data_IF_780719347649
#
_entry.id   IF_780719347649
#
_cell.length_a   1.000
_cell.length_b   1.000
_cell.length_c   1.000
_cell.angle_alpha   90.00
_cell.angle_beta   90.00
_cell.angle_gamma   90.00
#
_symmetry.space_group_name_H-M   'P 1'
#
loop_
_entity.id
_entity.type
_entity.pdbx_description
1 polymer ?
#
# COMPACT_ATOMS: atom_id res chain seq x y z
N UNK A 1 1.86 9.78 26.87
CA UNK A 1 1.74 11.45 26.66
C UNK A 1 3.44 12.22 26.92
N UNK A 2 3.79 12.03 28.59
CA UNK A 2 4.56 13.06 28.60
C UNK A 2 6.01 12.35 28.16
N UNK A 3 6.38 11.46 28.29
CA UNK A 3 7.89 10.81 27.19
C UNK A 3 7.95 11.28 26.03
N UNK A 4 7.40 11.27 25.30
CA UNK A 4 6.62 11.51 23.88
C UNK A 4 7.28 13.45 24.14
N UNK A 5 6.41 14.15 24.43
CA UNK A 5 6.58 15.25 24.57
C UNK A 5 8.51 15.69 25.07
N UNK A 6 8.72 15.10 25.92
CA UNK A 6 10.17 14.82 26.42
C UNK A 6 10.92 14.56 25.19
N UNK A 7 10.65 13.74 24.43
CA UNK A 7 11.88 13.01 23.30
C UNK A 7 11.04 14.08 22.20
N UNK A 8 10.49 14.90 22.25
CA UNK A 8 10.65 15.97 21.12
C UNK A 8 11.04 17.12 21.71
N UNK A 9 10.99 17.67 22.87
CA UNK A 9 12.00 18.74 23.37
C UNK A 9 13.32 18.60 23.44
N UNK A 10 13.45 17.24 23.57
CA UNK A 10 15.17 16.59 23.78
C UNK A 10 15.76 16.49 22.25
N UNK A 11 14.94 16.58 21.08
CA UNK A 11 15.54 16.25 20.02
C UNK A 11 15.77 17.90 19.58
N UNK A 12 14.55 18.81 20.34
CA UNK A 12 14.70 20.69 19.98
C UNK A 12 16.04 20.95 19.90
N UNK A 13 16.79 20.56 21.56
CA UNK A 13 17.77 20.83 22.02
C UNK A 13 19.24 19.48 21.78
N UNK A 14 18.75 19.46 20.30
CA UNK A 14 19.99 18.69 19.46
C UNK A 14 20.27 17.27 20.09
N UNK A 15 19.71 16.70 20.95
CA UNK A 15 19.69 15.00 21.02
C UNK A 15 19.10 14.12 20.47
N UNK A 16 19.81 13.62 19.84
CA UNK A 16 19.38 12.31 19.53
C UNK A 16 19.14 11.05 20.41
N UNK A 17 17.68 10.78 20.51
CA UNK A 17 17.57 10.13 21.52
C UNK A 17 16.78 8.69 21.05
N UNK A 18 17.13 7.82 20.56
CA UNK A 18 16.23 6.92 19.86
C UNK A 18 15.94 5.90 20.82
N UNK A 19 14.72 4.94 20.66
CA UNK A 19 14.11 3.88 21.43
C UNK A 19 14.71 2.76 20.91
N UNK A 20 15.28 1.74 21.95
CA UNK A 20 15.59 0.25 21.47
C UNK A 20 14.05 -0.47 21.11
N UNK A 21 13.86 -0.67 20.34
CA UNK A 21 13.17 -2.02 19.90
C UNK A 21 13.47 -3.33 20.30
N UNK A 22 12.59 -3.71 21.52
CA UNK A 22 13.41 -5.26 22.38
C UNK A 22 12.42 -6.15 21.48
N UNK A 23 11.94 -6.09 20.79
CA UNK A 23 10.68 -7.21 20.00
C UNK A 23 11.51 -6.99 18.71
N UNK A 24 11.46 -7.94 17.71
CA UNK A 24 11.75 -8.37 16.13
C UNK A 24 10.68 -7.46 15.47
N UNK A 25 11.34 -7.25 14.70
CA UNK A 25 10.61 -5.52 14.25
C UNK A 25 10.65 -5.72 12.88
N UNK A 26 9.84 -5.42 11.80
CA UNK A 26 10.05 -4.62 10.39
C UNK A 26 9.40 -3.71 10.27
N UNK A 27 10.22 -2.79 9.37
CA UNK A 27 9.55 -1.27 9.37
C UNK A 27 9.53 -1.85 7.38
N UNK A 28 8.61 -0.92 6.92
CA UNK A 28 7.90 -0.98 5.77
C UNK A 28 7.87 0.69 5.37
N UNK A 29 8.44 1.02 3.87
CA UNK A 29 7.86 2.38 3.17
C UNK A 29 7.76 1.98 1.96
N UNK A 30 7.05 3.43 1.14
CA UNK A 30 7.17 3.31 -0.10
C UNK A 30 6.03 3.46 -0.88
N UNK A 31 5.93 4.20 -1.88
CA UNK A 31 4.75 5.25 -2.61
C UNK A 31 3.32 4.55 -2.20
N UNK A 32 3.33 3.17 -2.90
CA UNK A 32 2.32 2.26 -2.85
C UNK A 32 2.57 0.99 -2.07
N UNK A 33 1.66 0.22 -1.84
CA UNK A 33 1.65 -1.20 -1.52
C UNK A 33 1.82 -1.08 -0.04
N UNK A 34 2.43 -0.25 1.13
CA UNK A 34 2.55 -0.20 2.20
C UNK A 34 1.99 -1.09 3.35
N UNK A 35 0.60 -0.49 3.35
CA UNK A 35 -0.34 -1.04 4.43
C UNK A 35 -0.59 -2.51 4.23
N UNK A 36 -0.83 -2.56 2.63
CA UNK A 36 -1.43 -4.23 2.42
C UNK A 36 -0.21 -5.12 2.66
N UNK A 37 1.36 -4.37 2.54
CA UNK A 37 2.41 -5.23 2.82
C UNK A 37 2.46 -5.47 4.13
N UNK A 38 2.73 -4.89 4.82
CA UNK A 38 2.49 -4.86 6.44
C UNK A 38 1.01 -6.07 6.69
N UNK A 39 0.17 -5.82 6.11
CA UNK A 39 -0.62 -6.62 6.61
C UNK A 39 -0.41 -8.17 6.37
N UNK A 40 -0.23 -8.38 5.09
CA UNK A 40 0.52 -9.78 4.56
C UNK A 40 1.56 -10.04 5.61
N UNK A 41 2.30 -9.44 5.88
CA UNK A 41 3.28 -9.49 6.80
C UNK A 41 3.00 -9.96 8.57
N UNK A 42 1.81 -9.23 8.80
CA UNK A 42 1.31 -9.15 10.11
C UNK A 42 0.40 -10.76 9.93
N UNK A 43 -0.20 -11.09 9.03
CA UNK A 43 -0.52 -12.22 8.62
C UNK A 43 -0.03 -13.43 8.91
N UNK A 44 1.44 -13.58 8.09
CA UNK A 44 2.33 -14.46 8.38
C UNK A 44 2.97 -14.72 9.68
N UNK A 45 3.21 -13.35 10.35
CA UNK A 45 4.14 -13.50 12.04
C UNK A 45 2.97 -14.30 12.70
N UNK A 46 1.09 -13.66 12.00
CA UNK A 46 0.33 -14.64 13.47
C UNK A 46 -0.17 -15.81 12.83
N UNK A 47 0.11 -16.55 11.84
CA UNK A 47 0.47 -17.55 11.27
C UNK A 47 1.56 -18.66 12.22
N UNK A 48 2.70 -17.75 12.23
CA UNK A 48 3.91 -18.53 12.91
C UNK A 48 3.65 -18.28 14.61
N UNK A 49 2.15 -18.04 14.91
CA UNK A 49 2.35 -18.16 16.68
C UNK A 49 2.38 -16.90 17.02
N UNK A 50 3.08 -15.77 16.29
CA UNK A 50 3.17 -14.44 17.24
C UNK A 50 1.83 -13.35 17.43
N UNK A 51 2.30 -12.65 18.80
CA UNK A 51 0.73 -11.86 18.57
C UNK A 51 1.83 -10.68 18.17
N UNK A 52 1.08 -10.13 16.93
CA UNK A 52 2.02 -9.13 16.08
C UNK A 52 1.15 -7.84 16.39
N UNK A 53 2.61 -6.87 16.90
CA UNK A 53 2.17 -5.71 16.97
C UNK A 53 2.15 -4.43 15.73
N UNK A 54 0.90 -4.48 15.40
CA UNK A 54 0.65 -3.64 13.53
C UNK A 54 0.31 -2.20 13.62
N UNK A 55 0.94 -1.31 13.08
CA UNK A 55 1.14 0.08 12.72
C UNK A 55 0.32 1.02 11.75
N UNK A 56 -0.43 0.90 10.81
CA UNK A 56 -0.69 0.92 9.32
C UNK A 56 -1.68 2.80 9.54
N UNK A 57 -1.54 3.06 7.86
CA UNK A 57 -2.76 4.07 7.46
C UNK A 57 -3.78 3.96 8.45
N UNK A 58 -4.72 2.93 8.12
CA UNK A 58 -5.47 2.13 9.06
C UNK A 58 -5.73 2.27 10.31
N UNK A 59 -5.05 2.40 11.21
CA UNK A 59 -4.71 1.65 12.45
C UNK A 59 -3.83 1.43 13.30
N UNK A 60 -3.97 1.07 14.60
CA UNK A 60 -3.41 0.48 15.36
C UNK A 60 -3.81 -0.77 15.77
N UNK A 61 -2.87 -2.11 16.02
CA UNK A 61 -3.59 -3.46 16.38
C UNK A 61 -2.64 -3.88 16.94
N UNK A 62 -3.15 -5.25 18.09
CA UNK A 62 -2.16 -5.78 18.98
C UNK A 62 -3.17 -7.09 19.05
N UNK A 63 -2.35 -8.22 17.66
CA UNK A 63 -3.22 -9.54 17.49
C UNK A 63 -4.73 -9.40 16.68
N UNK A 64 -5.75 -9.12 17.61
CA UNK A 64 -6.66 -9.29 16.98
C UNK A 64 -7.55 -7.94 17.78
N UNK A 65 -6.94 -7.29 18.31
CA UNK A 65 -7.19 -6.02 18.99
C UNK A 65 -7.37 -4.81 17.99
N UNK A 66 -8.52 -3.88 18.19
CA UNK A 66 -7.96 -2.96 17.57
C UNK A 66 -8.01 -1.73 18.78
N UNK A 67 -6.48 -1.47 18.56
CA UNK A 67 -6.33 -0.21 20.02
C UNK A 67 -6.38 0.91 19.34
N UNK A 68 -6.68 1.61 18.15
CA UNK A 68 -7.29 2.97 17.82
C UNK A 68 -7.30 2.80 15.63
N UNK A 69 -8.06 3.12 15.30
CA UNK A 69 -8.59 3.52 13.91
C UNK A 69 -8.05 5.07 13.35
N UNK A 70 -7.02 5.27 12.43
CA UNK A 70 -7.12 6.13 11.37
C UNK A 70 -5.87 6.33 11.94
N UNK A 71 -5.00 6.84 10.67
CA UNK A 71 -3.73 7.65 10.20
C UNK A 71 -2.67 6.86 11.38
N UNK A 72 -1.87 6.09 11.64
CA UNK A 72 -0.94 5.50 12.25
C UNK A 72 0.48 5.30 11.46
N UNK A 73 0.27 5.38 10.63
CA UNK A 73 1.75 5.23 9.78
C UNK A 73 3.34 6.21 10.16
N UNK A 74 3.15 6.03 11.59
CA UNK A 74 4.55 7.23 12.05
C UNK A 74 4.76 6.77 12.97
N UNK A 75 6.26 7.29 13.36
CA UNK A 75 6.90 6.77 14.55
C UNK A 75 5.97 6.84 16.32
N UNK A 76 5.64 8.32 16.42
CA UNK A 76 4.59 8.98 17.58
C UNK A 76 3.74 7.61 17.87
N UNK A 77 3.00 6.74 16.93
CA UNK A 77 1.83 6.09 17.36
C UNK A 77 2.78 4.54 16.88
N UNK A 78 3.69 4.52 16.56
CA UNK A 78 4.25 2.86 16.79
C UNK A 78 4.89 2.92 18.47
N UNK A 79 5.04 4.21 18.86
CA UNK A 79 5.77 3.99 20.05
C UNK A 79 4.61 3.57 21.19
N UNK A 80 3.37 4.08 20.99
CA UNK A 80 1.92 2.88 21.47
C UNK A 80 1.87 1.55 21.75
N UNK A 81 2.55 0.93 20.57
CA UNK A 81 2.86 -0.56 20.51
C UNK A 81 3.56 -1.15 21.57
N UNK A 82 4.81 -0.36 21.64
CA UNK A 82 6.16 -0.79 22.48
C UNK A 82 5.67 -1.00 23.49
N UNK A 83 4.62 -0.39 24.36
CA UNK A 83 4.18 0.10 25.68
C UNK A 83 3.57 -1.50 26.41
N UNK A 84 3.14 -1.86 25.23
CA UNK A 84 2.31 -3.24 25.73
C UNK A 84 2.61 -4.70 25.46
N UNK A 85 2.93 -4.96 26.56
CA UNK A 85 3.99 -6.13 26.85
C UNK A 85 3.39 -7.56 26.43
N UNK A 86 2.13 -7.55 25.68
CA UNK A 86 1.27 -8.98 24.76
C UNK A 86 2.24 -8.87 23.48
N UNK A 87 3.23 -7.93 22.97
CA UNK A 87 3.18 -8.22 22.06
C UNK A 87 4.29 -8.68 21.33
N UNK A 88 4.94 -9.24 20.39
CA UNK A 88 6.13 -10.34 20.68
C UNK A 88 6.74 -10.04 19.71
N UNK A 89 6.33 -9.45 18.19
CA UNK A 89 7.07 -9.04 16.76
C UNK A 89 5.66 -7.33 16.60
N UNK A 90 6.79 -6.68 15.91
CA UNK A 90 6.43 -5.15 15.79
C UNK A 90 6.26 -5.03 14.18
N UNK A 91 5.31 -4.39 13.40
CA UNK A 91 5.16 -4.32 11.75
C UNK A 91 4.64 -2.85 11.73
N UNK A 92 5.88 -1.98 11.61
CA UNK A 92 5.53 -0.44 11.03
C UNK A 92 5.62 0.20 10.11
N UNK A 93 4.40 0.64 9.00
CA UNK A 93 4.08 1.11 8.12
C UNK A 93 4.84 2.38 7.94
N UNK A 94 5.95 2.86 7.51
CA UNK A 94 6.44 4.15 7.72
C UNK A 94 6.04 4.94 6.86
N UNK A 95 5.27 6.36 6.58
CA UNK A 95 4.90 6.96 5.70
C UNK A 95 5.60 7.88 5.31
N UNK A 96 6.17 8.82 4.01
CA UNK A 96 6.64 9.84 4.32
C UNK A 96 7.02 11.02 5.05
N UNK A 97 5.51 11.38 4.88
CA UNK A 97 5.09 12.47 5.96
C UNK A 97 5.62 12.50 7.35
N UNK A 98 5.59 11.67 8.19
CA UNK A 98 5.93 10.85 9.19
C UNK A 98 7.74 10.88 9.62
N UNK A 99 8.11 10.57 8.25
CA UNK A 99 9.63 10.09 8.02
C UNK A 99 10.68 11.44 8.06
N UNK A 100 9.60 12.72 7.50
CA UNK A 100 10.53 13.96 7.25
C UNK A 100 10.34 15.02 8.64
N UNK A 101 8.89 14.52 9.15
CA UNK A 101 8.43 15.49 10.47
C UNK A 101 8.94 15.19 11.58
N UNK A 102 9.34 13.43 11.65
CA UNK A 102 10.06 12.88 13.47
C UNK A 102 10.66 11.92 12.43
N UNK A 103 11.52 11.80 11.94
CA UNK A 103 12.69 11.07 11.22
C UNK A 103 11.80 9.44 12.01
N UNK A 104 13.26 8.54 12.04
CA UNK A 104 13.04 7.36 12.73
C UNK A 104 12.95 7.41 13.91
N UNK A 105 12.43 7.05 14.92
CA UNK A 105 12.43 7.38 16.28
C UNK A 105 12.75 6.45 17.16
N UNK A 106 13.54 4.98 16.54
CA UNK A 106 13.67 4.02 16.93
C UNK A 106 15.71 3.96 16.23
N UNK A 107 16.37 2.95 16.87
CA UNK A 107 17.93 3.07 17.11
C UNK A 107 17.69 1.93 15.83
N UNK A 108 16.95 1.46 15.33
CA UNK A 108 16.36 0.12 14.09
C UNK A 108 15.54 -0.84 14.29
N UNK A 109 15.53 -1.88 13.18
CA UNK A 109 14.40 -2.90 12.49
C UNK A 109 15.27 -3.84 12.64
N UNK A 110 14.85 -5.22 12.73
CA UNK A 110 15.30 -6.49 12.18
C UNK A 110 15.77 -6.14 10.61
N UNK A 111 14.45 -5.81 10.20
CA UNK A 111 14.48 -6.26 8.17
C UNK A 111 13.54 -5.23 8.36
N UNK A 112 13.88 -4.76 6.98
CA UNK A 112 13.08 -2.95 6.04
C UNK A 112 12.84 -3.73 4.35
N UNK A 113 11.96 -3.03 4.53
CA UNK A 113 11.36 -2.52 2.46
C UNK A 113 11.18 -1.19 2.48
N UNK A 114 11.93 -1.24 1.10
CA UNK A 114 11.61 0.09 0.34
C UNK A 114 11.19 -0.56 -1.10
N UNK A 115 9.67 -0.78 -1.09
CA UNK A 115 8.82 -0.94 -1.70
C UNK A 115 9.14 -0.54 -3.41
N UNK A 116 8.77 1.03 -3.50
CA UNK A 116 8.94 1.88 -4.89
C UNK A 116 8.90 3.56 -4.09
N UNK A 117 9.44 4.39 -5.20
CA UNK A 117 9.59 5.66 -5.70
C UNK A 117 9.39 5.91 -6.45
N UNK A 118 7.69 6.29 -6.47
CA UNK A 118 7.14 6.83 -7.37
C UNK A 118 6.53 8.74 -6.96
N UNK A 119 6.01 9.59 -7.86
CA UNK A 119 5.57 10.85 -7.79
C UNK A 119 4.85 11.25 -6.78
N UNK A 120 3.89 10.34 -6.22
CA UNK A 120 3.14 10.85 -5.30
C UNK A 120 3.96 11.28 -4.17
N UNK A 121 3.49 12.66 -3.96
CA UNK A 121 3.54 13.69 -2.91
C UNK A 121 4.89 14.51 -3.24
N UNK A 122 4.98 14.89 -4.53
CA UNK A 122 6.22 15.30 -4.85
C UNK A 122 5.89 17.03 -4.93
N UNK A 123 6.54 18.06 -4.63
CA UNK A 123 5.92 19.70 -4.79
C UNK A 123 5.74 19.63 -3.12
N UNK A 124 5.61 18.76 -2.13
CA UNK A 124 4.96 18.79 -0.84
C UNK A 124 6.00 18.77 0.37
N UNK A 125 6.67 19.51 1.73
CA UNK A 125 7.21 19.64 2.46
C UNK A 125 8.72 19.77 2.08
N UNK A 126 9.14 20.71 0.59
CA UNK A 126 9.94 20.64 0.44
C UNK A 126 11.12 19.19 -0.56
N UNK A 127 10.05 18.57 -0.98
CA UNK A 127 10.12 17.38 -1.53
C UNK A 127 10.11 17.71 -2.98
N UNK A 128 10.84 17.97 -4.49
CA UNK A 128 10.33 18.21 -5.86
C UNK A 128 10.71 16.95 -6.39
N UNK A 129 11.52 16.23 -6.18
CA UNK A 129 12.19 15.59 -6.80
C UNK A 129 11.62 14.10 -6.41
N UNK A 130 11.76 12.79 -7.70
CA UNK A 130 11.79 11.76 -7.28
C UNK A 130 12.99 11.18 -6.48
N UNK A 131 14.20 11.75 -6.66
CA UNK A 131 15.76 11.37 -5.98
C UNK A 131 15.55 12.06 -4.73
N UNK A 132 15.08 13.12 -4.57
CA UNK A 132 14.64 13.96 -2.82
C UNK A 132 13.69 12.74 -1.89
N UNK A 133 12.77 12.36 -2.54
CA UNK A 133 12.14 11.41 -2.16
C UNK A 133 12.54 9.79 -1.95
N UNK A 134 13.29 9.69 -2.76
CA UNK A 134 14.25 8.34 -2.35
C UNK A 134 15.01 8.38 -1.29
N UNK A 135 16.03 9.72 -0.96
CA UNK A 135 16.57 10.28 0.38
C UNK A 135 15.81 10.14 1.57
N UNK A 136 14.71 10.14 1.40
CA UNK A 136 13.75 10.49 2.60
C UNK A 136 13.86 8.60 2.98
N UNK A 137 13.15 8.35 1.81
CA UNK A 137 12.85 6.86 2.06
C UNK A 137 13.85 5.83 2.62
N UNK A 138 15.38 6.29 2.16
CA UNK A 138 16.04 5.40 2.25
C UNK A 138 16.66 5.75 4.01
N UNK A 139 16.49 6.34 4.96
CA UNK A 139 16.24 6.27 6.53
C UNK A 139 15.45 5.33 6.81
N UNK A 140 14.49 4.10 6.13
CA UNK A 140 13.89 3.25 6.24
C UNK A 140 15.16 1.94 5.98
N UNK A 141 15.90 2.14 4.93
CA UNK A 141 16.63 0.68 4.60
C UNK A 141 17.70 0.80 5.05
N UNK A 142 18.33 1.98 5.90
CA UNK A 142 19.41 2.30 6.54
C UNK A 142 19.26 1.71 8.14
N UNK A 143 17.77 1.47 8.28
CA UNK A 143 17.48 1.53 9.87
C UNK A 143 17.69 -0.34 10.34
N UNK A 144 17.91 -0.97 9.06
CA UNK A 144 17.41 -2.28 9.12
C UNK A 144 19.18 -2.87 9.65
N UNK A 145 19.23 -3.75 10.53
CA UNK A 145 19.82 -4.55 11.35
C UNK A 145 20.48 -5.58 10.41
N UNK A 146 19.60 -6.34 10.25
CA UNK A 146 19.69 -8.03 9.36
C UNK A 146 19.56 -8.08 7.95
N UNK A 147 18.50 -7.81 7.32
CA UNK A 147 18.20 -7.88 6.36
C UNK A 147 17.19 -6.28 5.67
N UNK A 148 17.76 -5.69 4.26
CA UNK A 148 17.12 -5.19 3.92
C UNK A 148 16.08 -5.54 2.83
N UNK A 149 15.25 -5.02 2.03
CA UNK A 149 14.57 -5.91 0.86
C UNK A 149 14.18 -4.30 0.22
N UNK A 150 14.53 -5.20 -1.15
CA UNK A 150 14.64 -3.72 -2.03
C UNK A 150 14.21 -3.85 -3.22
N UNK A 151 13.10 -3.22 -4.81
CA UNK A 151 12.79 -3.55 -5.57
C UNK A 151 13.48 -2.93 -6.97
N UNK A 152 14.00 -4.02 -6.97
CA UNK A 152 15.41 -4.22 -8.67
C UNK A 152 14.40 -3.60 -9.56
N UNK A 153 12.87 -3.49 -9.86
CA UNK A 153 12.55 -2.84 -11.07
C UNK A 153 12.82 -1.28 -10.55
N UNK A 154 13.00 -0.71 -9.36
CA UNK A 154 12.94 0.99 -9.18
C UNK A 154 14.27 1.05 -8.85
N UNK A 155 14.85 1.35 -9.88
CA UNK A 155 16.47 2.17 -9.85
C UNK A 155 16.67 3.21 -8.75
N UNK A 156 16.03 3.91 -8.05
CA UNK A 156 15.97 4.66 -6.73
C UNK A 156 15.97 3.57 -5.59
N UNK A 157 15.16 2.41 -5.83
CA UNK A 157 15.39 1.46 -4.40
C UNK A 157 16.59 1.07 -4.52
N UNK A 158 17.00 0.80 -5.85
CA UNK A 158 18.23 -0.37 -6.39
C UNK A 158 19.26 0.40 -5.77
N UNK A 159 19.49 2.05 -6.03
CA UNK A 159 20.51 2.83 -5.35
C UNK A 159 20.87 2.86 -4.35
N UNK A 160 19.89 2.51 -3.27
CA UNK A 160 19.82 2.24 -1.77
C UNK A 160 21.07 1.43 -1.39
N UNK A 161 21.30 0.19 -2.45
CA UNK A 161 22.17 -0.84 -1.67
C UNK A 161 23.42 -0.43 -1.27
N UNK A 162 23.81 0.39 -2.04
CA UNK A 162 24.93 0.82 -1.62
C UNK A 162 25.33 1.46 -0.58
N UNK A 163 24.34 2.12 0.24
CA UNK A 163 24.43 2.97 1.77
C UNK A 163 23.75 2.17 2.45
N UNK A 164 23.53 0.80 2.57
CA UNK A 164 23.22 0.27 4.00
C UNK A 164 23.55 -0.36 4.59
N UNK A 165 24.27 -0.83 5.96
CA UNK A 165 24.64 -1.65 6.78
C UNK A 165 24.07 -2.83 7.64
N UNK A 166 22.97 -3.25 6.84
CA UNK A 166 22.49 -4.25 6.92
C UNK A 166 23.06 -5.67 6.48
N UNK A 167 23.16 -7.02 7.35
CA UNK A 167 24.26 -8.39 7.30
C UNK A 167 23.41 -8.61 5.76
N UNK A 168 22.37 -8.54 5.16
CA UNK A 168 22.04 -8.67 3.71
C UNK A 168 21.11 -8.05 3.30
N UNK A 169 20.84 -8.09 1.68
CA UNK A 169 20.34 -7.46 0.92
C UNK A 169 19.11 -8.38 0.34
N UNK A 170 17.96 -8.32 0.11
CA UNK A 170 16.86 -9.30 -0.71
C UNK A 170 16.70 -8.23 -1.51
N UNK A 171 16.74 -8.43 -3.59
CA UNK A 171 16.01 -7.82 -4.19
C UNK A 171 14.51 -8.79 -4.84
N UNK A 172 13.41 -8.29 -4.68
CA UNK A 172 12.34 -8.43 -5.30
C UNK A 172 12.04 -7.63 -6.70
N UNK A 173 11.80 -8.59 -7.42
CA UNK A 173 11.72 -7.96 -9.03
C UNK A 173 10.20 -8.82 -9.23
N UNK A 174 8.94 -8.14 -10.19
CA UNK A 174 8.18 -8.53 -10.94
C UNK A 174 8.44 -9.37 -12.69
N UNK A 175 9.37 -9.10 -13.15
CA UNK A 175 10.49 -9.56 -13.90
C UNK A 175 11.16 -11.18 -13.64
N UNK A 176 11.15 -12.20 -13.94
CA UNK A 176 12.02 -13.19 -13.58
C UNK A 176 13.80 -12.82 -14.35
N UNK A 177 13.86 -12.38 -15.23
CA UNK A 177 15.01 -12.26 -16.13
C UNK A 177 15.82 -10.59 -15.98
N UNK A 178 14.79 -10.05 -14.71
CA UNK A 178 16.10 -8.39 -14.57
C UNK A 178 17.36 -8.93 -14.29
N UNK A 179 18.13 -8.84 -15.01
CA UNK A 179 19.76 -8.75 -14.81
C UNK A 179 19.54 -8.52 -13.59
N UNK A 180 19.68 -7.15 -12.61
CA UNK A 180 19.91 -7.30 -11.11
C UNK A 180 19.52 -8.70 -10.57
N UNK A 181 18.37 -9.08 -10.44
CA UNK A 181 17.96 -10.25 -9.55
C UNK A 181 18.80 -11.62 -10.15
N UNK A 182 19.52 -11.62 -11.50
CA UNK A 182 20.22 -12.61 -11.70
C UNK A 182 21.36 -12.91 -11.25
N UNK A 183 21.86 -11.44 -11.02
CA UNK A 183 23.63 -11.07 -10.69
C UNK A 183 23.58 -10.95 -9.45
N UNK A 184 22.66 -11.00 -8.59
CA UNK A 184 21.95 -10.88 -7.37
C UNK A 184 22.54 -12.34 -6.67
N UNK A 185 22.03 -12.73 -7.67
CA UNK A 185 21.68 -14.63 -6.96
C UNK A 185 23.04 -14.60 -7.38
N UNK A 186 23.58 -15.14 -8.28
CA UNK A 186 25.58 -15.07 -8.72
C UNK A 186 25.81 -15.06 -7.32
N UNK A 187 25.81 -14.22 -6.68
CA UNK A 187 26.71 -13.88 -5.64
C UNK A 187 25.88 -14.76 -4.16
N UNK A 188 24.90 -15.52 -4.42
CA UNK A 188 24.68 -16.73 -3.48
C UNK A 188 23.27 -16.01 -2.59
N UNK A 189 23.35 -14.79 -2.42
CA UNK A 189 22.19 -13.90 -2.10
C UNK A 189 20.66 -13.94 -2.03
N UNK A 190 19.97 -13.64 -1.88
CA UNK A 190 18.38 -13.60 -1.46
C UNK A 190 17.81 -12.94 -2.21
N UNK A 191 16.87 -13.64 -3.13
CA UNK A 191 15.83 -12.81 -4.16
C UNK A 191 14.31 -13.33 -4.05
N UNK A 192 13.31 -12.79 -4.40
CA UNK A 192 12.38 -12.90 -4.63
C UNK A 192 11.57 -12.97 -6.21
N UNK A 193 11.37 -13.26 -6.84
CA UNK A 193 10.56 -12.67 -7.86
C UNK A 193 9.54 -13.30 -8.72
N UNK A 194 8.82 -12.76 -9.40
CA UNK A 194 7.63 -13.19 -10.20
C UNK A 194 8.13 -14.20 -11.40
N UNK A 195 7.81 -15.11 -11.56
CA UNK A 195 8.14 -16.46 -13.04
C UNK A 195 6.40 -15.93 -13.39
N UNK A 196 6.42 -15.39 -14.68
CA UNK A 196 4.90 -15.31 -15.07
C UNK A 196 4.58 -16.00 -16.91
N UNK A 197 5.55 -16.84 -17.26
CA UNK A 197 5.95 -17.15 -18.39
C UNK A 197 4.57 -18.10 -18.81
N UNK A 198 3.41 -18.85 -17.88
CA UNK A 198 2.78 -19.16 -18.22
C UNK A 198 1.84 -19.06 -17.15
N UNK A 199 1.81 -19.66 -15.74
CA UNK A 199 1.08 -19.54 -14.62
C UNK A 199 2.17 -18.44 -13.59
N UNK A 200 1.14 -17.19 -13.31
CA UNK A 200 2.68 -16.76 -12.59
C UNK A 200 2.70 -17.36 -11.12
N UNK A 201 3.65 -17.29 -10.71
CA UNK A 201 4.62 -17.73 -9.92
C UNK A 201 5.69 -16.87 -8.92
N UNK A 202 5.78 -17.03 -7.45
CA UNK A 202 6.50 -16.39 -6.38
C UNK A 202 7.84 -17.20 -6.18
N UNK A 203 8.75 -17.30 -7.02
CA UNK A 203 10.05 -17.39 -6.48
C UNK A 203 10.87 -17.22 -5.15
N UNK A 204 11.33 -17.80 -4.41
CA UNK A 204 11.94 -17.25 -3.50
C UNK A 204 13.09 -18.42 -3.76
N UNK A 205 14.56 -17.52 -3.60
CA UNK A 205 15.71 -18.45 -3.53
C UNK A 205 17.00 -17.72 -3.22
N UNK A 206 17.72 -18.87 -2.96
CA UNK A 206 19.47 -18.15 -1.86
C UNK A 206 20.02 -18.62 -3.41
N UNK A 207 20.99 -17.79 -3.91
CA UNK A 207 22.04 -18.24 -4.95
C UNK A 207 21.37 -19.02 -6.15
N UNK A 208 21.29 -20.24 -6.33
CA UNK A 208 21.15 -20.71 -6.59
C UNK A 208 19.87 -22.02 -6.38
N UNK A 209 19.72 -22.09 -5.15
CA UNK A 209 18.59 -22.63 -3.82
C UNK A 209 17.05 -22.29 -4.19
N UNK A 210 16.13 -22.96 -4.89
CA UNK A 210 15.04 -22.50 -4.84
C UNK A 210 14.38 -23.14 -3.27
N UNK A 211 14.17 -21.97 -2.35
CA UNK A 211 13.84 -22.07 -0.76
C UNK A 211 12.19 -22.41 -1.21
N UNK A 212 11.49 -21.94 -2.20
CA UNK A 212 10.16 -22.47 -2.62
C UNK A 212 9.45 -21.29 -3.63
N UNK A 213 8.17 -22.22 -3.64
CA UNK A 213 7.35 -21.34 -4.75
C UNK A 213 5.83 -21.68 -4.45
N UNK A 214 5.53 -20.14 -4.69
CA UNK A 214 4.03 -20.26 -4.42
C UNK A 214 3.31 -19.35 -5.71
N UNK A 215 2.27 -20.45 -5.96
CA UNK A 215 1.76 -20.02 -7.02
C UNK A 215 0.46 -19.19 -7.16
N UNK A 216 0.17 -18.23 -8.21
CA UNK A 216 -0.46 -17.10 -7.70
C UNK A 216 -1.71 -17.29 -7.30
N UNK A 217 -2.51 -18.77 -7.79
CA UNK A 217 -3.31 -19.10 -7.26
C UNK A 217 -3.80 -19.76 -5.81
N UNK A 218 -2.89 -19.38 -5.18
CA UNK A 218 -2.60 -19.78 -3.60
C UNK A 218 -2.70 -18.20 -2.84
N UNK A 219 -2.63 -17.44 -3.87
CA UNK A 219 -3.09 -15.56 -2.95
C UNK A 219 -4.27 -15.08 -3.68
N UNK A 220 -5.33 -15.48 -3.12
CA UNK A 220 -6.56 -15.36 -2.99
C UNK A 220 -6.73 -13.32 -3.98
N UNK A 221 -6.16 -12.67 -3.19
CA UNK A 221 -5.90 -11.03 -3.39
C UNK A 221 -5.48 -10.93 -4.81
N UNK A 222 -4.70 -12.02 -5.22
CA UNK A 222 -4.06 -11.95 -6.53
C UNK A 222 -4.82 -12.06 -7.84
N UNK A 223 -6.26 -12.50 -7.48
CA UNK A 223 -7.46 -12.94 -8.44
C UNK A 223 -6.62 -14.12 -9.69
N UNK A 224 -5.97 -15.03 -9.30
CA UNK A 224 -5.39 -15.86 -10.41
C UNK A 224 -4.29 -15.23 -11.15
N UNK A 225 -3.66 -14.48 -10.55
CA UNK A 225 -2.51 -13.00 -11.03
C UNK A 225 -2.50 -11.97 -11.57
N UNK A 226 -4.38 -11.85 -11.48
CA UNK A 226 -4.89 -10.88 -12.32
C UNK A 226 -4.61 -9.51 -11.62
N UNK A 227 -4.43 -9.43 -10.72
CA UNK A 227 -4.45 -8.54 -9.58
C UNK A 227 -2.53 -8.00 -8.98
N UNK A 228 -1.69 -7.63 -10.16
CA UNK A 228 -0.64 -8.06 -9.90
C UNK A 228 0.26 -7.07 -8.81
N UNK A 229 -0.59 -6.17 -8.21
CA UNK A 229 -0.11 -5.23 -7.01
C UNK A 229 -0.29 -6.26 -5.65
N UNK A 230 -1.36 -7.24 -5.47
CA UNK A 230 -1.28 -8.07 -4.95
C UNK A 230 0.01 -9.08 -4.59
N UNK A 231 0.37 -9.07 -5.75
CA UNK A 231 1.77 -10.47 -6.29
C UNK A 231 2.89 -9.71 -5.48
N UNK A 232 2.91 -8.07 -6.00
CA UNK A 232 3.84 -7.52 -5.66
C UNK A 232 4.33 -7.37 -4.40
N UNK A 233 2.57 -7.14 -3.57
CA UNK A 233 2.75 -6.78 -2.12
C UNK A 233 3.34 -8.54 -1.20
N UNK A 234 2.74 -9.28 -1.73
CA UNK A 234 3.12 -10.52 -1.56
C UNK A 234 4.41 -11.08 -1.49
N UNK A 235 5.17 -10.76 -2.47
CA UNK A 235 6.97 -11.20 -2.45
C UNK A 235 7.64 -10.08 -1.52
N UNK A 236 7.09 -9.15 -1.47
CA UNK A 236 8.17 -8.00 0.11
C UNK A 236 7.34 -8.53 1.48
N UNK A 237 6.32 -9.04 1.04
CA UNK A 237 6.05 -9.82 2.31
C UNK A 237 6.30 -10.91 2.74
N UNK A 238 6.84 -11.63 1.78
CA UNK A 238 7.21 -13.29 1.88
C UNK A 238 8.94 -12.53 2.64
N UNK A 239 9.46 -11.92 1.44
CA UNK A 239 10.70 -11.69 1.88
C UNK A 239 11.31 -10.97 3.01
N UNK A 240 10.45 -10.24 4.09
CA UNK A 240 10.08 -9.80 5.00
C UNK A 240 10.06 -10.78 6.03
N UNK A 241 9.32 -11.35 5.64
CA UNK A 241 8.97 -12.23 6.71
C UNK A 241 9.90 -13.95 6.70
N UNK A 242 10.59 -13.99 5.74
CA UNK A 242 12.01 -14.95 5.98
C UNK A 242 12.82 -14.32 6.14
N UNK A 243 13.33 -13.18 5.70
CA UNK A 243 14.42 -12.15 6.66
C UNK A 243 14.06 -12.07 8.85
N UNK A 244 12.65 -12.80 8.69
CA UNK A 244 12.69 -12.70 10.63
C UNK A 244 12.60 -13.76 10.99
N UNK A 245 13.00 -15.02 9.89
CA UNK A 245 13.39 -16.48 10.38
C UNK A 245 12.06 -16.99 10.18
N UNK A 246 10.95 -16.69 9.33
CA UNK A 246 9.65 -17.61 9.20
C UNK A 246 9.85 -18.78 8.27
N UNK A 247 9.70 -19.69 8.83
CA UNK A 247 9.77 -20.97 7.46
C UNK A 247 8.75 -20.83 6.49
N UNK A 248 9.18 -20.93 5.29
CA UNK A 248 8.50 -20.87 3.94
C UNK A 248 7.07 -22.06 4.02
N UNK A 249 6.54 -22.92 4.41
CA UNK A 249 5.32 -23.90 4.44
C UNK A 249 4.49 -22.53 5.20
N UNK A 250 5.05 -22.20 6.09
CA UNK A 250 3.87 -20.89 7.28
C UNK A 250 4.00 -19.63 6.40
N UNK A 251 4.68 -18.94 5.40
CA UNK A 251 4.41 -17.89 5.06
C UNK A 251 3.82 -18.29 3.73
N UNK A 252 3.52 -19.28 2.97
CA UNK A 252 2.64 -20.13 1.73
C UNK A 252 1.52 -20.46 2.73
N UNK A 253 0.97 -20.86 3.43
CA UNK A 253 0.00 -20.94 4.20
C UNK A 253 -0.65 -19.58 4.52
N UNK A 254 -0.12 -19.27 5.30
CA UNK A 254 -0.91 -17.54 5.60
C UNK A 254 -1.28 -16.91 4.29
N UNK A 255 -0.65 -16.92 3.12
CA UNK A 255 -1.24 -16.53 1.78
C UNK A 255 -2.57 -17.02 1.44
N UNK A 256 -2.42 -18.55 2.09
CA UNK A 256 -3.70 -19.38 1.29
C UNK A 256 -4.73 -18.75 2.37
N UNK A 257 -4.72 -17.99 3.43
CA UNK A 257 -5.81 -17.71 4.32
C UNK A 257 -6.16 -16.10 4.16
N UNK A 258 -5.10 -15.69 3.27
CA UNK A 258 -5.07 -13.93 3.71
C UNK A 258 -6.20 -13.42 2.59
N UNK A 259 -7.33 -12.89 2.84
CA UNK A 259 -8.37 -12.19 2.40
C UNK A 259 -8.65 -10.63 2.29
N UNK A 260 -8.27 -9.75 1.63
CA UNK A 260 -8.47 -8.44 1.43
C UNK A 260 -10.15 -8.15 2.02
N UNK A 261 -10.40 -7.78 3.29
CA UNK A 261 -11.92 -7.72 3.35
C UNK A 261 -11.65 -6.18 4.46
N UNK A 262 -12.88 -6.00 4.60
CA UNK A 262 -12.89 -5.21 5.82
C UNK A 262 -12.49 -5.32 7.24
N UNK A 263 -12.23 -6.36 7.90
CA UNK A 263 -11.37 -6.63 9.25
C UNK A 263 -9.99 -7.07 8.75
N UNK A 264 -9.04 -7.56 7.58
CA UNK A 264 -8.15 -7.98 7.56
C UNK A 264 -6.85 -6.94 6.58
N UNK A 265 -8.11 -6.46 5.73
CA UNK A 265 -7.44 -5.37 4.75
C UNK A 265 -8.37 -4.12 4.53
N UNK A 266 -8.94 -3.48 5.54
CA UNK A 266 -10.30 -2.39 5.28
C UNK A 266 -9.85 -1.24 4.08
N UNK A 267 -10.20 -1.15 2.90
CA UNK A 267 -10.64 -0.44 2.03
C UNK A 267 -8.89 -0.48 0.78
N UNK A 268 -9.30 -1.79 1.25
CA UNK A 268 -7.80 -2.20 -0.16
C UNK A 268 -8.74 -3.75 -0.59
N UNK A 269 -9.09 -3.17 -2.18
CA UNK A 269 -10.00 -4.51 -3.06
C UNK A 269 -11.20 -5.40 -1.93
N UNK A 270 -11.47 -4.22 -1.40
CA UNK A 270 -13.17 -4.65 -0.82
C UNK A 270 -13.91 -5.28 -1.62
N UNK A 271 -14.62 -6.43 -1.87
CA UNK A 271 -15.61 -6.43 -2.58
C UNK A 271 -17.35 -6.74 -1.46
N UNK A 272 -18.24 -5.79 -2.11
CA UNK A 272 -19.52 -5.92 -1.60
C UNK A 272 -20.44 -6.75 -2.94
N UNK A 273 -21.36 -7.78 -2.46
CA UNK A 273 -21.85 -8.77 -3.11
C UNK A 273 -23.69 -8.74 -2.68
N UNK A 274 -23.79 -7.78 -1.73
CA UNK A 274 -25.36 -7.51 -1.22
C UNK A 274 -26.33 -6.87 -1.32
N UNK A 275 -26.04 -6.41 -2.97
CA UNK A 275 -26.76 -5.24 -3.37
C UNK A 275 -26.77 -6.28 -4.93
N UNK A 276 -27.65 -5.68 -5.73
CA UNK A 276 -28.17 -6.20 -6.80
C UNK A 276 -27.37 -6.13 -8.09
N UNK A 277 -26.06 -5.38 -7.54
CA UNK A 277 -24.12 -5.06 -8.41
C UNK A 277 -23.13 -5.12 -7.54
N UNK A 278 -22.02 -5.33 -7.91
CA UNK A 278 -21.37 -5.63 -7.61
C UNK A 278 -21.07 -4.26 -7.09
N UNK A 279 -20.29 -4.12 -5.79
CA UNK A 279 -19.27 -2.89 -5.55
C UNK A 279 -17.91 -3.52 -4.69
N UNK A 280 -17.05 -2.52 -5.61
CA UNK A 280 -15.69 -2.42 -5.17
C UNK A 280 -15.34 -1.38 -4.18
N UNK A 281 -14.69 -1.43 -3.10
CA UNK A 281 -14.30 -0.53 -2.13
C UNK A 281 -12.84 -0.21 -2.33
N UNK A 282 -12.14 0.38 -3.05
CA UNK A 282 -10.49 0.47 -2.71
C UNK A 282 -10.08 1.60 -2.66
N UNK A 283 -8.23 1.56 -2.66
CA UNK A 283 -7.73 2.97 -2.78
C UNK A 283 -7.06 3.17 -3.79
N UNK A 284 -6.57 4.02 -4.41
CA UNK A 284 -5.74 4.50 -5.71
C UNK A 284 -5.27 5.72 -5.41
N UNK A 285 -4.15 6.04 -4.99
CA UNK A 285 -3.56 7.27 -4.97
C UNK A 285 -2.14 8.00 -6.20
N UNK A 286 -3.23 8.22 -7.31
CA UNK A 286 -1.90 8.19 -8.18
C UNK A 286 -2.38 7.69 -9.75
N UNK A 287 -1.90 7.96 -10.87
CA UNK A 287 -1.99 7.45 -12.11
C UNK A 287 -1.27 6.12 -12.28
N UNK A 288 -0.29 5.88 -11.59
CA UNK A 288 -0.24 4.41 -11.73
C UNK A 288 -0.98 3.00 -11.01
N UNK A 289 -1.51 3.24 -9.81
CA UNK A 289 -2.57 2.65 -9.20
C UNK A 289 -3.44 2.60 -9.77
N UNK A 290 -4.09 3.67 -10.00
CA UNK A 290 -5.44 3.32 -11.20
C UNK A 290 -5.27 2.59 -12.25
N UNK A 291 -3.71 2.70 -12.95
CA UNK A 291 -3.82 1.90 -14.30
C UNK A 291 -3.86 0.52 -13.86
N UNK A 292 -3.23 -0.18 -12.69
CA UNK A 292 -3.49 -1.27 -12.54
C UNK A 292 -4.47 -1.92 -12.15
N UNK A 293 -5.31 -1.21 -11.46
CA UNK A 293 -6.80 -1.07 -11.48
C UNK A 293 -7.65 -1.53 -12.59
N UNK A 294 -7.41 -0.44 -13.58
CA UNK A 294 -8.17 -0.31 -14.75
C UNK A 294 -7.58 -1.82 -15.35
N UNK A 295 -6.27 -1.85 -15.49
CA UNK A 295 -5.73 -3.31 -15.76
C UNK A 295 -6.78 -4.81 -15.48
N UNK A 296 -6.94 -4.63 -14.13
CA UNK A 296 -7.47 -5.33 -13.56
C UNK A 296 -8.60 -5.42 -13.62
N UNK A 297 -9.63 -4.55 -13.74
CA UNK A 297 -10.83 -4.70 -14.17
C UNK A 297 -11.50 -5.09 -15.66
N UNK A 298 -10.59 -4.72 -16.51
CA UNK A 298 -10.60 -5.02 -18.09
C UNK A 298 -10.53 -6.67 -18.08
N UNK A 299 -9.27 -7.01 -17.36
CA UNK A 299 -8.61 -8.34 -17.53
C UNK A 299 -10.32 -9.18 -16.81
N UNK A 300 -10.79 -9.01 -15.37
CA UNK A 300 -11.86 -9.45 -14.89
C UNK A 300 -13.58 -9.91 -15.74
N UNK A 301 -13.46 -9.12 -17.18
CA UNK A 301 -14.41 -8.93 -17.74
C UNK A 301 -15.92 -9.01 -16.99
N UNK A 302 -16.32 -8.08 -16.44
CA UNK A 302 -17.27 -7.99 -15.69
C UNK A 302 -18.29 -8.03 -16.91
N UNK A 303 -19.56 -8.26 -16.72
CA UNK A 303 -20.73 -8.58 -17.37
C UNK A 303 -21.62 -7.27 -17.91
N UNK A 304 -21.47 -6.34 -16.37
CA UNK A 304 -22.48 -5.21 -17.21
C UNK A 304 -22.12 -4.24 -17.34
N UNK A 305 -22.19 -3.10 -17.09
CA UNK A 305 -21.69 -1.86 -17.16
C UNK A 305 -20.80 -1.60 -15.97
N UNK A 306 -19.82 -0.52 -15.97
CA UNK A 306 -19.18 -0.42 -15.32
C UNK A 306 -19.17 1.50 -14.82
N UNK A 307 -19.23 1.87 -13.76
CA UNK A 307 -19.05 2.78 -12.90
C UNK A 307 -17.89 3.11 -11.62
N UNK A 308 -17.54 4.56 -11.88
CA UNK A 308 -16.41 4.35 -11.10
C UNK A 308 -16.36 6.02 -10.60
N UNK A 309 -16.46 6.36 -9.27
CA UNK A 309 -16.50 6.90 -7.82
C UNK A 309 -15.37 7.16 -7.72
N UNK A 310 -14.69 8.24 -7.98
CA UNK A 310 -13.31 8.69 -7.48
C UNK A 310 -12.34 9.98 -6.97
N UNK A 311 -11.87 10.48 -6.25
CA UNK A 311 -11.05 11.19 -5.73
C UNK A 311 -9.90 11.60 -5.93
N UNK A 312 -9.01 12.96 -5.52
CA UNK A 312 -7.76 13.62 -5.32
C UNK A 312 -7.60 13.92 -4.16
N UNK A 313 -6.42 13.93 -3.68
CA UNK A 313 -5.95 14.76 -2.55
C UNK A 313 -6.13 16.39 -2.71
N UNK A 314 -6.60 17.53 -2.53
CA UNK A 314 -6.02 18.68 -3.04
C UNK A 314 -5.31 19.40 -2.98
N UNK A 315 -3.98 18.77 -2.36
CA UNK A 315 -2.24 19.49 -2.27
C UNK A 315 -2.13 18.59 -3.10
N UNK A 316 -2.56 18.43 -4.73
CA UNK A 316 -1.69 17.40 -5.78
C UNK A 316 -1.56 18.67 -6.92
N UNK A 317 -0.38 18.47 -7.34
CA UNK A 317 -0.38 19.44 -8.57
C UNK A 317 -1.52 19.09 -9.52
N UNK A 318 -2.06 19.82 -9.74
CA UNK A 318 -3.37 20.26 -11.60
C UNK A 318 -3.01 19.05 -12.24
N UNK A 319 -1.71 19.01 -12.65
CA UNK A 319 -1.13 17.89 -13.65
C UNK A 319 -1.50 16.26 -13.21
N UNK A 320 -0.70 16.19 -11.94
CA UNK A 320 -1.20 15.02 -11.01
C UNK A 320 -2.49 14.53 -11.21
N UNK A 321 -3.56 15.40 -10.93
CA UNK A 321 -4.83 15.34 -10.55
C UNK A 321 -5.58 14.89 -12.14
N UNK A 322 -5.25 15.84 -13.47
CA UNK A 322 -5.64 15.22 -14.51
C UNK A 322 -5.06 14.21 -15.06
N UNK A 323 -3.55 13.39 -15.01
CA UNK A 323 -3.22 12.30 -15.11
C UNK A 323 -4.28 11.33 -14.25
N UNK A 324 -4.61 10.93 -13.18
CA UNK A 324 -5.46 10.44 -12.45
C UNK A 324 -6.94 10.33 -13.33
N UNK A 325 -7.51 11.52 -14.23
CA UNK A 325 -8.56 11.07 -14.87
C UNK A 325 -8.54 10.19 -16.19
N UNK A 326 -7.21 10.73 -16.83
CA UNK A 326 -6.43 10.41 -18.05
C UNK A 326 -6.28 8.36 -17.93
N UNK A 327 -5.76 8.20 -16.37
CA UNK A 327 -5.46 6.58 -16.33
C UNK A 327 -6.70 6.03 -16.77
N UNK A 328 -7.65 6.52 -16.38
CA UNK A 328 -10.03 5.97 -16.24
C UNK A 328 -10.08 5.72 -17.41
N UNK A 329 -9.37 6.65 -18.11
CA UNK A 329 -10.70 7.47 -19.30
C UNK A 329 -11.08 5.97 -19.87
N UNK A 330 -12.27 5.57 -21.01
CA UNK A 330 -12.39 4.99 -21.64
C UNK A 330 -12.92 3.82 -20.89
N UNK A 331 -12.98 3.03 -19.91
CA UNK A 331 -13.07 1.78 -19.02
C UNK A 331 -14.61 1.76 -18.27
N UNK A 332 -14.71 3.03 -18.06
CA UNK A 332 -16.13 2.81 -17.88
C UNK A 332 -17.33 3.96 -18.02
N UNK A 333 -18.32 3.37 -17.81
CA UNK A 333 -19.70 4.17 -18.60
C UNK A 333 -19.65 5.46 -17.93
N UNK A 334 -19.50 5.63 -16.57
CA UNK A 334 -20.19 6.69 -16.06
C UNK A 334 -18.98 7.29 -14.88
N UNK A 335 -18.41 8.14 -15.00
CA UNK A 335 -17.62 8.81 -14.03
C UNK A 335 -18.03 9.93 -12.93
N UNK A 336 -17.85 9.49 -11.67
CA UNK A 336 -18.34 10.41 -10.08
C UNK A 336 -16.94 11.21 -9.91
N UNK A 337 -16.85 12.41 -9.76
CA UNK A 337 -15.77 13.09 -9.38
C UNK A 337 -16.40 13.59 -8.62
N UNK A 338 -15.03 13.68 -7.46
CA UNK A 338 -15.50 14.49 -5.87
C UNK A 338 -14.07 15.05 -5.50
N UNK A 339 -14.25 15.60 -4.68
CA UNK A 339 -13.15 16.29 -3.88
C UNK A 339 -13.47 15.32 -2.63
N UNK A 340 -11.86 15.52 -1.90
CA UNK A 340 -11.88 14.58 -0.64
C UNK A 340 -11.92 15.63 0.69
N UNK A 341 -12.49 15.36 1.40
CA UNK A 341 -12.49 15.63 2.68
C UNK A 341 -12.35 16.52 3.06
N UNK A 342 -10.78 16.42 2.99
CA UNK A 342 -9.74 17.35 3.44
C UNK A 342 -9.52 17.97 2.20
N UNK A 343 -9.97 19.39 2.04
CA UNK A 343 -9.66 19.81 0.66
C UNK A 343 -8.06 20.47 0.98
N UNK A 344 -7.43 20.24 1.76
CA UNK A 344 -6.04 20.56 2.31
C UNK A 344 -5.44 22.10 1.18
N UNK A 345 -6.11 23.02 1.18
CA UNK A 345 -5.80 24.47 0.53
C UNK A 345 -6.85 24.58 -0.68
N UNK A 346 -7.10 23.86 -1.28
CA UNK A 346 -7.27 24.26 -2.15
C UNK A 346 -9.09 24.17 -2.20
N UNK A 347 -9.68 25.09 -3.27
CA UNK A 347 -11.16 25.61 -3.62
C UNK A 347 -11.94 24.36 -3.61
N UNK A 348 -13.44 24.36 -3.24
CA UNK A 348 -14.20 23.46 -3.43
C UNK A 348 -14.53 23.03 -4.84
N UNK A 349 -14.44 22.08 -4.97
CA UNK A 349 -14.57 21.19 -6.48
C UNK A 349 -13.53 21.48 -7.38
N UNK A 350 -12.52 22.20 -7.07
CA UNK A 350 -11.16 22.60 -8.30
C UNK A 350 -10.56 21.14 -8.54
N UNK A 351 -10.25 20.37 -7.22
CA UNK A 351 -9.99 18.72 -7.90
C UNK A 351 -11.01 17.82 -8.73
N UNK A 352 -12.43 18.24 -7.94
CA UNK A 352 -13.02 16.84 -8.86
C UNK A 352 -13.31 17.50 -10.30
N UNK A 353 -13.43 18.84 -10.45
CA UNK A 353 -13.18 19.47 -11.81
C UNK A 353 -11.58 19.46 -12.58
N UNK A 354 -10.71 19.08 -11.86
CA UNK A 354 -9.61 18.65 -13.03
C UNK A 354 -9.36 17.58 -13.40
N UNK A 355 -10.10 16.53 -12.13
CA UNK A 355 -10.11 15.37 -12.78
C UNK A 355 -11.11 14.99 -13.97
N UNK A 356 -12.22 15.83 -13.83
CA UNK A 356 -13.32 15.39 -15.02
C UNK A 356 -12.35 16.25 -16.31
N UNK A 357 -11.80 17.34 -15.94
CA UNK A 357 -10.75 17.39 -17.26
C UNK A 357 -10.03 16.80 -18.25
N UNK A 358 -9.07 15.74 -17.12
CA UNK A 358 -8.25 14.96 -17.71
C UNK A 358 -9.32 13.57 -18.31
N UNK A 359 -10.38 13.44 -17.46
CA UNK A 359 -10.99 13.00 -18.49
C UNK A 359 -11.54 13.41 -19.72
N UNK A 360 -12.40 14.11 -19.87
CA UNK A 360 -12.50 15.11 -21.21
C UNK A 360 -11.23 15.03 -21.77
N UNK A 361 -10.29 15.29 -22.22
CA UNK A 361 -9.06 15.27 -23.14
C UNK A 361 -8.64 14.25 -23.09
N UNK A 362 -9.21 13.44 -22.42
CA UNK A 362 -8.48 12.19 -23.01
C UNK A 362 -10.01 11.37 -23.58
N UNK A 363 -11.11 11.61 -24.08
CA UNK A 363 -12.10 11.14 -24.82
C UNK A 363 -13.23 10.66 -24.30
N UNK A 364 -13.20 10.91 -22.95
CA UNK A 364 -14.66 10.79 -22.56
C UNK A 364 -15.56 11.94 -22.38
N UNK A 365 -16.56 11.89 -23.21
CA UNK A 365 -18.08 12.76 -22.93
C UNK A 365 -18.38 13.44 -22.06
N UNK A 366 -18.80 14.46 -22.26
CA UNK A 366 -19.46 15.12 -20.96
C UNK A 366 -20.27 14.73 -20.05
N UNK A 367 -21.28 14.04 -20.79
CA UNK A 367 -22.53 13.36 -20.15
C UNK A 367 -22.17 12.28 -19.84
N UNK A 368 -21.20 11.60 -19.81
CA UNK A 368 -20.76 10.62 -18.69
C UNK A 368 -19.52 11.20 -17.61
N UNK A 369 -20.05 12.25 -17.02
CA UNK A 369 -19.54 12.93 -15.83
C UNK A 369 -20.45 13.57 -15.08
N UNK A 370 -20.41 13.15 -13.87
CA UNK A 370 -20.50 14.02 -12.36
C UNK A 370 -19.64 14.61 -12.00
N UNK A 371 -19.96 15.59 -11.46
CA UNK A 371 -19.02 16.22 -10.71
C UNK A 371 -20.08 16.60 -9.30
N UNK A 372 -19.70 15.62 -8.34
CA UNK A 372 -20.43 15.66 -7.35
C UNK A 372 -20.12 16.73 -6.17
N UNK A 373 -21.05 17.38 -5.52
CA UNK A 373 -20.51 18.24 -4.22
C UNK A 373 -20.54 17.80 -2.91
N UNK A 374 -19.96 16.79 -3.00
CA UNK A 374 -19.18 15.93 -1.61
C UNK A 374 -19.32 14.76 -1.84
N UNK A 375 -18.41 14.13 -1.12
CA UNK A 375 -18.47 12.43 -0.49
C UNK A 375 -19.77 11.65 -1.25
N UNK A 376 -20.30 11.99 -0.08
CA UNK A 376 -21.58 11.81 0.40
C UNK A 376 -22.64 11.33 -1.05
N UNK A 377 -23.16 13.15 -1.51
CA UNK A 377 -23.74 13.26 -2.75
C UNK A 377 -23.42 12.43 -4.03
N UNK A 378 -22.16 12.12 -3.96
CA UNK A 378 -21.14 11.56 -5.02
C UNK A 378 -21.78 9.84 -4.84
N UNK A 379 -21.77 9.21 -3.47
CA UNK A 379 -22.11 7.75 -3.19
C UNK A 379 -23.82 7.92 -3.27
N UNK A 380 -24.28 8.75 -3.19
CA UNK A 380 -25.59 8.47 -3.49
C UNK A 380 -25.97 8.75 -5.07
N UNK A 381 -25.67 9.40 -5.75
CA UNK A 381 -25.72 9.59 -6.70
C UNK A 381 -24.80 8.18 -7.61
N UNK A 382 -24.14 7.53 -6.99
CA UNK A 382 -23.17 6.50 -7.76
C UNK A 382 -23.74 5.22 -7.35
N UNK A 383 -24.22 4.47 -6.05
CA UNK A 383 -25.17 3.62 -5.39
C UNK A 383 -26.52 3.63 -6.49
N UNK A 384 -26.90 5.05 -6.95
CA UNK A 384 -28.54 4.70 -7.35
C UNK A 384 -28.37 4.72 -9.23
N UNK A 385 -27.15 4.67 -9.88
CA UNK A 385 -26.63 4.56 -11.29
C UNK A 385 -27.14 2.94 -11.66
N UNK A 386 -25.87 2.02 -10.85
CA UNK A 386 -25.84 0.85 -11.33
C UNK A 386 -27.40 -0.34 -11.20
N UNK A 387 -27.28 -1.15 -12.09
CA UNK A 387 -28.32 -1.63 -12.39
C UNK A 387 -28.14 -3.33 -11.65
N UNK A 388 -28.90 -4.54 -12.13
CA UNK A 388 -27.66 -5.64 -11.92
C UNK A 388 -27.04 -6.10 -12.81
N UNK A 389 -26.03 -6.61 -12.44
CA UNK A 389 -24.94 -7.65 -12.57
C UNK A 389 -23.72 -6.46 -13.19
N UNK A 390 -23.93 -5.15 -12.81
CA UNK A 390 -23.08 -4.10 -12.89
C UNK A 390 -22.20 -3.92 -11.76
N UNK A 391 -20.96 -3.80 -12.33
CA UNK A 391 -19.89 -2.79 -10.99
C UNK A 391 -19.91 -1.47 -10.97
N UNK A 392 -20.00 -1.60 -9.20
CA UNK A 392 -19.12 0.53 -8.94
C UNK A 392 -18.17 0.16 -8.42
N UNK A 393 -17.27 1.28 -8.66
CA UNK A 393 -15.90 1.12 -8.07
C UNK A 393 -15.77 2.27 -7.49
N UNK A 394 -15.70 2.29 -5.80
CA UNK A 394 -15.71 3.48 -5.09
C UNK A 394 -14.12 3.35 -4.76
N UNK A 395 -13.28 4.30 -5.35
CA UNK A 395 -11.63 4.69 -5.15
C UNK A 395 -12.18 6.08 -3.90
N UNK A 396 -11.52 5.28 -2.55
CA UNK A 396 -12.11 6.26 -1.42
C UNK A 396 -10.97 6.07 -0.34
N UNK A 397 -11.06 7.12 0.24
CA UNK A 397 -9.70 7.19 1.57
C UNK A 397 -10.66 6.55 2.67
N UNK A 398 -12.07 7.24 2.63
CA UNK A 398 -13.16 6.88 3.62
C UNK A 398 -13.92 5.95 3.31
N UNK A 399 -13.12 4.88 3.67
CA UNK A 399 -13.64 3.33 3.11
C UNK A 399 -15.10 2.60 4.13
N UNK A 400 -14.57 2.94 5.84
CA UNK A 400 -15.49 2.83 6.83
C UNK A 400 -16.65 3.69 6.31
N UNK A 401 -16.84 4.43 6.40
CA UNK A 401 -17.86 5.64 6.14
C UNK A 401 -19.00 5.58 4.66
N UNK A 402 -17.99 5.26 3.57
CA UNK A 402 -18.71 4.02 2.33
C UNK A 402 -19.18 3.30 2.34
N UNK A 403 -18.44 2.20 2.88
CA UNK A 403 -18.72 0.74 3.76
C UNK A 403 -19.96 1.13 4.71
N UNK A 404 -20.16 1.72 5.18
CA UNK A 404 -21.77 2.04 6.13
C UNK A 404 -22.42 2.40 5.40
N UNK A 405 -22.74 3.03 4.56
CA UNK A 405 -24.03 3.35 3.69
C UNK A 405 -24.12 2.87 2.60
N UNK A 406 -23.20 2.11 1.72
CA UNK A 406 -23.19 0.69 1.19
C UNK A 406 -24.27 -0.42 1.76
N UNK A 407 -24.14 -0.56 3.05
CA UNK A 407 -24.54 -1.46 3.96
C UNK A 407 -25.74 -1.30 4.30
N UNK A 408 -25.96 0.22 4.28
CA UNK A 408 -27.33 0.44 4.60
C UNK A 408 -28.49 0.80 3.30
N UNK A 409 -28.11 0.56 2.18
CA UNK A 409 -28.84 0.45 1.44
C UNK A 409 -29.52 -0.82 0.89
N UNK A 410 -28.48 -2.21 0.92
CA UNK A 410 -28.76 -3.21 1.01
C UNK A 410 -29.84 -3.57 1.63
N UNK A 411 -30.37 -3.37 2.80
CA UNK A 411 -31.57 -3.10 3.65
C UNK A 411 -32.40 -2.62 3.36
#
# INVERSE_FOLDING_TARGET
>A
MLRWRLIKIIRQYGVNFKIDLNIPSAFVTGSVGKTTTCRMLAAILTENGQIVALSTTQGIYIGKETIRIGDSSNCTHAYRLLIDKRAQTGVFEMARGGLIEQGIAFDGCDVAAVLNVYDNHLGLQGINTRKEMAHVKSAVAKSARKMVVLNADDSLCLAMRDQIAASSTCLVSMLPDNPEIIDHMRTGEFAVFLDNKKEPVINMCKGSELIGAIPAIEIPDSYDGLFRPALFNAMFAAALAYGMGVKFNVIRNAFRNFHSNEETNPGRMNFHKHLPFKVLITWADGAKALDELVYFIREMNFPGEKYLMFCSMGNRPDRFIKDMGKSVAGIFTHYICYDHDDLRGRPPLEAAQLLGEGLIENGVKREGITIASSRRNGLEIALNKPSINDLLVVCTFASDAVRKEVLLKGK
#
